data_IF_758708684990
#
_entry.id   IF_758708684990
#
_cell.length_a   1.000
_cell.length_b   1.000
_cell.length_c   1.000
_cell.angle_alpha   90.00
_cell.angle_beta   90.00
_cell.angle_gamma   90.00
#
_symmetry.space_group_name_H-M   'P 1'
#
loop_
_entity.id
_entity.type
_entity.pdbx_description
1 polymer ?
#
# COMPACT_ATOMS: atom_id res chain seq x y z
N UNK A 1 -1.76 -12.39 17.59
CA UNK A 1 -3.13 -12.90 17.27
C UNK A 1 -3.48 -12.08 16.19
N UNK A 2 -4.01 -13.06 14.80
CA UNK A 2 -3.61 -12.69 13.16
C UNK A 2 -4.46 -11.29 13.47
N UNK A 3 -4.00 -10.52 12.29
CA UNK A 3 -5.03 -9.36 11.76
C UNK A 3 -6.60 -9.75 11.96
N UNK A 4 -7.72 -8.80 12.62
CA UNK A 4 -9.04 -9.04 12.06
C UNK A 4 -9.35 -9.35 10.69
N UNK A 5 -9.91 -10.31 10.26
CA UNK A 5 -9.90 -10.59 8.69
C UNK A 5 -10.90 -9.48 7.61
N UNK A 6 -11.70 -8.90 8.48
CA UNK A 6 -12.26 -7.35 7.67
C UNK A 6 -11.44 -6.50 7.59
N UNK A 7 -10.55 -6.29 8.67
CA UNK A 7 -9.33 -5.35 8.58
C UNK A 7 -8.64 -5.32 7.43
N UNK A 8 -7.84 -6.92 7.03
CA UNK A 8 -7.26 -7.15 6.00
C UNK A 8 -7.57 -7.35 4.89
N UNK A 9 -8.94 -7.80 4.84
CA UNK A 9 -10.03 -6.87 3.38
C UNK A 9 -9.86 -6.13 2.74
N UNK A 10 -9.96 -5.32 3.94
CA UNK A 10 -10.28 -3.45 3.70
C UNK A 10 -8.86 -3.04 2.83
N UNK A 11 -7.97 -3.63 3.79
CA UNK A 11 -6.36 -2.62 3.26
C UNK A 11 -6.51 -3.34 2.21
N UNK A 12 -6.46 -4.77 1.78
CA UNK A 12 -5.91 -5.03 1.03
C UNK A 12 -6.95 -4.75 -0.52
N UNK A 13 -8.54 -3.96 -0.49
CA UNK A 13 -9.24 -3.41 -1.14
C UNK A 13 -8.40 -1.99 -1.47
N UNK A 14 -8.11 -1.48 -0.40
CA UNK A 14 -7.57 0.08 -0.71
C UNK A 14 -6.00 0.00 -1.66
N UNK A 15 -5.38 -0.87 -1.13
CA UNK A 15 -3.86 -1.50 -2.10
C UNK A 15 -4.13 -1.46 -3.43
N UNK A 16 -5.15 -2.61 -3.76
CA UNK A 16 -5.54 -3.10 -4.98
C UNK A 16 -6.02 -1.72 -5.63
N UNK A 17 -7.62 -0.74 -5.12
CA UNK A 17 -7.88 0.01 -5.80
C UNK A 17 -6.28 1.33 -6.14
N UNK A 18 -5.87 1.47 -5.23
CA UNK A 18 -4.30 2.75 -5.60
C UNK A 18 -3.23 1.90 -6.62
N UNK A 19 -3.21 0.68 -6.87
CA UNK A 19 -2.42 0.01 -7.78
C UNK A 19 -3.05 0.59 -9.12
N UNK A 20 -4.68 0.28 -9.22
CA UNK A 20 -5.27 0.20 -10.05
C UNK A 20 -5.18 1.82 -10.77
N UNK A 21 -5.34 2.84 -10.19
CA UNK A 21 -5.11 3.46 -10.51
C UNK A 21 -3.89 4.87 -10.39
N UNK A 22 -3.11 3.83 -10.00
CA UNK A 22 -1.47 4.48 -10.14
C UNK A 22 -1.19 4.29 -11.90
N UNK A 23 -1.75 3.05 -12.49
CA UNK A 23 -1.76 2.68 -13.83
C UNK A 23 -2.23 3.32 -14.99
N UNK A 24 -3.38 4.03 -14.27
CA UNK A 24 -3.84 5.05 -15.30
C UNK A 24 -3.08 6.68 -15.08
N UNK A 25 -2.41 7.26 -13.89
CA UNK A 25 -1.58 8.09 -13.72
C UNK A 25 -0.47 7.31 -14.01
N UNK A 26 -0.07 7.10 -15.08
CA UNK A 26 1.66 6.59 -15.60
C UNK A 26 1.92 8.09 -16.18
N UNK A 27 0.98 8.58 -17.26
CA UNK A 27 1.64 9.63 -17.86
C UNK A 27 2.03 10.78 -16.82
N UNK A 28 0.81 11.22 -16.32
CA UNK A 28 1.51 11.91 -15.43
C UNK A 28 2.46 11.79 -14.52
N UNK A 29 2.45 10.90 -13.71
CA UNK A 29 4.02 10.29 -13.06
C UNK A 29 4.98 10.59 -13.46
N UNK A 30 5.51 10.49 -15.08
CA UNK A 30 6.42 10.09 -15.92
C UNK A 30 6.93 11.93 -16.14
N UNK A 31 6.05 12.98 -16.21
CA UNK A 31 5.77 14.40 -16.88
C UNK A 31 6.48 14.97 -15.16
N UNK A 32 5.58 14.75 -14.19
CA UNK A 32 6.40 15.24 -12.93
C UNK A 32 7.38 14.83 -12.39
N UNK A 33 7.35 13.58 -12.33
CA UNK A 33 8.87 12.71 -11.58
C UNK A 33 10.27 12.73 -12.90
N UNK A 34 10.36 13.56 -13.94
CA UNK A 34 11.24 13.04 -14.77
C UNK A 34 12.73 13.00 -14.56
N UNK A 35 13.00 13.40 -13.61
CA UNK A 35 14.80 13.01 -12.95
C UNK A 35 14.69 11.57 -11.82
N UNK A 36 13.46 11.15 -11.90
CA UNK A 36 13.16 10.04 -10.57
C UNK A 36 13.88 8.87 -11.24
N UNK A 37 15.09 8.03 -10.87
CA UNK A 37 15.37 6.84 -11.30
C UNK A 37 15.21 5.79 -10.52
N UNK A 38 14.16 5.56 -9.49
CA UNK A 38 12.76 4.58 -9.27
C UNK A 38 11.91 4.92 -8.87
N UNK A 39 10.98 5.25 -10.12
CA UNK A 39 9.13 5.66 -9.93
C UNK A 39 8.48 4.39 -9.12
N UNK A 40 8.92 3.10 -9.51
CA UNK A 40 8.29 1.98 -8.99
C UNK A 40 8.43 1.83 -7.41
N UNK A 41 9.49 1.92 -6.36
CA UNK A 41 9.71 2.53 -5.32
C UNK A 41 8.67 3.37 -4.74
N UNK A 42 8.74 4.55 -5.69
CA UNK A 42 8.25 6.00 -5.03
C UNK A 42 6.39 5.70 -5.18
N UNK A 43 6.12 4.90 -5.90
CA UNK A 43 4.60 4.42 -6.19
C UNK A 43 4.40 3.56 -4.78
N UNK A 44 5.60 2.45 -4.44
CA UNK A 44 5.24 1.58 -3.70
C UNK A 44 5.10 2.27 -2.18
N UNK A 45 6.16 2.89 -2.01
CA UNK A 45 6.63 3.82 -0.52
C UNK A 45 4.71 4.57 -0.53
N UNK A 46 4.60 5.28 -1.43
CA UNK A 46 2.98 6.01 -1.02
C UNK A 46 1.90 5.37 -0.75
N UNK A 47 1.77 4.22 -1.82
CA UNK A 47 0.56 3.19 -1.55
C UNK A 47 0.73 2.32 -0.40
N UNK A 48 1.89 1.61 0.09
CA UNK A 48 2.04 1.15 1.57
C UNK A 48 1.61 2.02 2.96
N UNK A 49 2.38 3.40 2.40
CA UNK A 49 2.39 4.38 3.41
C UNK A 49 0.92 4.60 3.97
N UNK A 50 0.20 5.02 2.38
CA UNK A 50 -1.36 5.40 2.85
C UNK A 50 -1.97 4.56 3.15
N UNK A 51 -1.56 3.25 3.06
CA UNK A 51 -2.44 1.70 3.44
C UNK A 51 -2.15 1.47 5.07
N UNK A 52 -1.13 2.04 4.84
CA UNK A 52 -1.03 1.80 6.92
C UNK A 52 -1.42 2.93 7.75
N UNK A 53 -1.48 3.80 7.05
CA UNK A 53 -3.01 4.97 7.58
C UNK A 53 -3.95 4.66 7.70
N UNK A 54 -4.33 4.19 7.02
CA UNK A 54 -6.12 3.03 6.80
C UNK A 54 -5.93 1.90 7.99
N UNK A 55 -4.68 1.31 8.09
CA UNK A 55 -4.44 -0.36 8.96
C UNK A 55 -4.91 0.53 10.79
N UNK A 56 -3.89 1.57 10.79
CA UNK A 56 -4.01 2.29 11.76
C UNK A 56 -5.52 2.30 12.15
N UNK A 57 -6.00 3.52 11.48
CA UNK A 57 -7.74 3.89 11.33
C UNK A 57 -8.36 2.91 12.09
N UNK A 58 -8.61 1.55 11.19
CA UNK A 58 -9.07 0.57 11.38
C UNK A 58 -9.14 -0.04 12.88
N UNK A 59 -7.77 -0.25 13.49
CA UNK A 59 -7.75 -0.23 14.72
C UNK A 59 -8.12 0.26 15.78
N UNK A 60 -7.77 1.90 15.40
CA UNK A 60 -8.40 2.91 16.09
C UNK A 60 -10.10 2.80 16.47
N UNK A 61 -10.88 2.36 14.89
CA UNK A 61 -12.36 2.67 15.32
C UNK A 61 -12.80 1.46 16.19
N UNK A 62 -11.76 0.58 16.70
CA UNK A 62 -11.88 -0.35 17.52
C UNK A 62 -11.56 -0.62 18.60
N UNK A 63 -11.11 0.79 19.63
CA UNK A 63 -10.50 1.06 20.24
C UNK A 63 -9.27 0.91 20.51
N UNK A 64 -8.21 0.12 19.41
CA UNK A 64 -7.19 -0.92 19.71
C UNK A 64 -5.73 -0.06 18.89
N UNK A 65 -4.76 0.00 19.22
CA UNK A 65 -3.92 -0.05 18.21
C UNK A 65 -3.01 -1.07 18.00
N UNK A 66 -2.51 -0.86 16.78
CA UNK A 66 -1.69 -2.32 15.90
C UNK A 66 -0.33 -2.87 16.81
N UNK A 67 -0.23 -3.96 17.43
CA UNK A 67 0.71 -4.37 18.24
C UNK A 67 2.19 -4.53 17.01
N UNK A 68 3.62 -4.60 17.53
CA UNK A 68 4.27 -5.10 16.77
C UNK A 68 4.40 -6.30 16.07
N UNK A 69 3.08 -7.37 16.15
CA UNK A 69 3.34 -8.90 15.08
C UNK A 69 1.93 -7.80 13.80
N UNK A 70 0.96 -7.80 14.60
CA UNK A 70 0.11 -6.69 13.53
C UNK A 70 0.64 -6.11 12.40
N UNK A 71 2.02 -4.95 12.48
CA UNK A 71 2.69 -4.26 11.75
C UNK A 71 3.36 -5.16 10.59
N UNK A 72 4.37 -6.67 11.71
CA UNK A 72 4.81 -7.37 10.66
C UNK A 72 3.78 -8.31 9.84
N UNK A 73 2.74 -8.48 10.28
CA UNK A 73 1.44 -9.21 8.82
C UNK A 73 1.01 -8.49 8.28
N UNK A 74 0.75 -6.93 8.32
CA UNK A 74 0.75 -5.88 7.75
C UNK A 74 1.75 -5.76 6.63
N UNK A 75 3.18 -5.76 6.83
CA UNK A 75 4.36 -5.88 5.79
C UNK A 75 4.22 -7.42 5.11
N UNK A 76 4.02 -8.49 5.33
CA UNK A 76 3.77 -9.51 4.47
C UNK A 76 2.47 -9.38 3.76
N UNK A 77 1.68 -8.40 3.53
CA UNK A 77 0.34 -8.21 3.02
C UNK A 77 0.93 -7.22 2.02
N UNK A 78 1.24 -5.77 2.45
CA UNK A 78 1.92 -4.96 1.58
C UNK A 78 3.30 -5.64 0.73
N UNK A 79 3.99 -7.08 0.86
CA UNK A 79 5.28 -7.04 0.03
C UNK A 79 4.65 -8.01 -1.10
N UNK A 80 3.46 -8.44 -1.40
CA UNK A 80 2.71 -9.17 -2.26
C UNK A 80 2.51 -7.96 -3.36
N UNK A 81 2.25 -6.99 -3.11
CA UNK A 81 2.32 -5.97 -4.35
C UNK A 81 3.01 -5.53 -4.97
N UNK A 82 4.53 -5.38 -4.16
CA UNK A 82 5.65 -5.13 -4.95
C UNK A 82 6.13 -5.60 -6.19
N UNK A 83 5.75 -6.68 -7.02
CA UNK A 83 6.17 -7.41 -8.30
C UNK A 83 5.36 -6.65 -9.23
N UNK A 84 4.01 -6.33 -8.92
CA UNK A 84 2.92 -5.62 -9.51
C UNK A 84 3.12 -4.20 -9.79
N UNK A 85 3.54 -3.36 -8.85
CA UNK A 85 3.54 -2.31 -9.01
C UNK A 85 5.30 -2.03 -10.11
N UNK A 86 5.76 -2.82 -9.98
CA UNK A 86 7.40 -2.83 -10.65
C UNK A 86 6.87 -2.88 -12.41
N UNK A 87 6.15 -3.96 -12.72
CA UNK A 87 5.88 -4.00 -14.06
C UNK A 87 4.79 -2.60 -14.44
N UNK A 88 4.75 -1.52 -13.94
CA UNK A 88 3.89 -0.42 -14.78
C UNK A 88 5.60 0.67 -14.65
N UNK A 89 6.94 -0.18 -14.62
CA UNK A 89 7.61 0.99 -14.92
C UNK A 89 8.96 0.03 -15.43
N UNK A 90 8.72 -1.12 -16.14
CA UNK A 90 9.36 -2.02 -16.82
C UNK A 90 9.85 -1.78 -18.07
#
# INVERSE_FOLDING_TARGET
MPIPEDVKEYVEKQITLMISQTEAYLPFIRVAFPYSKNLADACYNLIVGSAVSVFVNQYAMRLKYPSAEDFTEFGKITVKYRDEIDQFFK
#
